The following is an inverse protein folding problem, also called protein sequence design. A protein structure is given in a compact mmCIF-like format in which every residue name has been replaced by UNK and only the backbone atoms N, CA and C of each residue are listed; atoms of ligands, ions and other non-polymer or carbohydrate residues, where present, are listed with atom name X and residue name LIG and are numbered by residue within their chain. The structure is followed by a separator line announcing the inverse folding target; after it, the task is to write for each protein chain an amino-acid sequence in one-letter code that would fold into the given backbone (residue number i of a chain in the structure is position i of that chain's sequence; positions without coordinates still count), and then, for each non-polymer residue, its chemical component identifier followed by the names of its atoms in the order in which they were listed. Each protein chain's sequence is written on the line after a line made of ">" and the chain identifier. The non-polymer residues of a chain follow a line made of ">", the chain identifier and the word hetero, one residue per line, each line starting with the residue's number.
data_IF_712616321755
#
_entry.id   IF_712616321755
#
_cell.length_a   1.000
_cell.length_b   1.000
_cell.length_c   1.000
_cell.angle_alpha   90.00
_cell.angle_beta   90.00
_cell.angle_gamma   90.00
#
_symmetry.space_group_name_H-M   'P 1'
#
loop_
_entity.id
_entity.type
_entity.pdbx_description
1 polymer ?
#
# COMPACT_ATOMS: atom_id res chain seq x y z
N UNK A 1 7.02 19.40 0.35
CA UNK A 1 6.44 18.69 -0.61
C UNK A 1 7.22 17.09 0.39
N UNK A 2 7.03 15.87 1.16
CA UNK A 2 7.63 14.98 1.50
C UNK A 2 8.22 14.35 -0.16
N UNK A 3 9.74 14.11 0.10
CA UNK A 3 10.36 13.52 -0.70
C UNK A 3 10.06 12.29 -1.31
N UNK A 4 9.78 12.03 -1.88
CA UNK A 4 8.76 10.45 -2.22
C UNK A 4 10.53 9.54 -2.30
N UNK A 5 10.42 8.47 -1.41
CA UNK A 5 11.04 7.34 -1.16
C UNK A 5 11.07 6.60 -2.30
N UNK A 6 12.32 5.91 -2.83
CA UNK A 6 12.34 5.48 -3.70
C UNK A 6 13.88 4.43 -3.13
N UNK A 7 13.53 3.25 -2.68
CA UNK A 7 14.91 2.49 -2.02
C UNK A 7 15.12 1.22 -2.85
N UNK A 8 16.28 0.97 -3.16
CA UNK A 8 16.78 -0.39 -3.41
C UNK A 8 17.83 -0.87 -3.07
N UNK A 9 18.07 -2.08 -2.79
CA UNK A 9 18.77 -2.88 -1.94
C UNK A 9 19.27 -4.17 -2.61
N UNK A 10 20.28 -4.69 -2.19
CA UNK A 10 20.30 -6.10 -1.86
C UNK A 10 21.14 -6.45 -1.05
N UNK A 11 20.50 -6.28 0.14
CA UNK A 11 20.51 -6.93 1.35
C UNK A 11 19.68 -7.24 2.15
N UNK A 12 18.98 -8.44 2.31
CA UNK A 12 18.28 -8.86 3.07
C UNK A 12 17.72 -8.42 3.97
N UNK A 13 18.78 -8.05 5.22
CA UNK A 13 18.35 -7.32 6.35
C UNK A 13 17.67 -6.38 6.18
N UNK A 14 18.30 -5.40 5.03
CA UNK A 14 17.41 -3.75 5.04
C UNK A 14 16.12 -4.16 5.08
N UNK A 15 15.54 -5.49 4.64
CA UNK A 15 13.94 -4.89 3.93
C UNK A 15 13.42 -4.81 5.69
N UNK A 16 13.88 -5.11 6.52
CA UNK A 16 12.81 -4.63 8.11
C UNK A 16 12.86 -3.52 8.81
N UNK A 17 13.83 -2.70 8.47
CA UNK A 17 14.47 -1.17 8.50
C UNK A 17 13.08 -0.25 8.86
N UNK A 18 13.30 0.25 10.10
CA UNK A 18 12.08 1.23 10.56
C UNK A 18 11.74 2.22 9.36
N UNK A 19 12.93 2.70 8.62
CA UNK A 19 12.53 3.56 7.44
C UNK A 19 11.00 3.47 6.57
N UNK A 20 11.01 1.94 6.72
CA UNK A 20 10.53 1.45 5.58
C UNK A 20 9.01 1.34 6.24
N UNK A 21 9.03 1.96 7.22
CA UNK A 21 7.29 2.16 8.39
C UNK A 21 6.17 2.27 7.38
N UNK A 22 6.85 3.39 6.20
CA UNK A 22 5.20 3.49 5.52
C UNK A 22 5.53 3.52 4.55
N UNK A 23 6.01 2.57 4.01
CA UNK A 23 6.87 1.91 2.79
C UNK A 23 5.94 0.66 2.24
N UNK A 24 6.10 0.15 0.89
CA UNK A 24 5.52 -1.23 0.36
C UNK A 24 7.06 -2.17 -0.20
N UNK A 25 7.19 -3.33 0.73
CA UNK A 25 8.25 -3.69 -0.29
C UNK A 25 8.18 -4.26 -0.82
N UNK A 26 9.10 -5.16 -2.10
CA UNK A 26 9.03 -6.23 -3.08
C UNK A 26 10.17 -6.35 -3.09
N UNK A 27 10.70 -7.64 -3.07
CA UNK A 27 12.03 -8.43 -3.21
C UNK A 27 11.96 -9.99 -4.37
N UNK A 28 12.84 -10.21 -4.70
CA UNK A 28 12.71 -11.38 -5.43
C UNK A 28 14.10 -11.98 -4.70
N UNK A 29 13.80 -13.07 -4.48
CA UNK A 29 15.42 -14.55 -4.34
C UNK A 29 15.46 -14.81 -5.80
N UNK A 30 16.84 -14.53 -5.82
CA UNK A 30 17.82 -15.00 -6.96
C UNK A 30 18.61 -16.46 -6.99
N UNK A 31 18.72 -16.61 -5.69
CA UNK A 31 19.37 -17.42 -4.93
C UNK A 31 19.48 -17.76 -3.84
N UNK A 32 19.61 -19.33 -3.54
CA UNK A 32 19.37 -20.13 -2.25
C UNK A 32 18.26 -19.74 -1.42
N UNK A 33 17.90 -19.53 -0.33
CA UNK A 33 16.85 -19.50 0.54
C UNK A 33 17.23 -18.67 1.26
N UNK A 34 15.57 -18.36 2.51
CA UNK A 34 15.75 -17.80 3.72
C UNK A 34 14.59 -18.10 4.31
N UNK A 35 14.15 -17.33 5.60
CA UNK A 35 12.75 -17.38 6.23
C UNK A 35 13.12 -16.17 6.77
N UNK A 36 11.47 -15.67 7.20
CA UNK A 36 10.94 -14.79 8.27
C UNK A 36 9.91 -15.17 9.35
N UNK A 37 9.30 -13.87 10.09
CA UNK A 37 8.16 -14.31 11.05
C UNK A 37 7.35 -13.10 10.28
N UNK A 38 6.12 -13.20 9.75
CA UNK A 38 5.23 -12.00 9.73
C UNK A 38 3.65 -12.04 10.24
N UNK A 39 3.11 -11.34 11.11
CA UNK A 39 1.97 -11.91 11.37
C UNK A 39 1.49 -13.00 12.52
N UNK A 40 3.00 -13.31 13.03
CA UNK A 40 3.23 -14.92 14.08
C UNK A 40 3.10 -15.88 13.37
N UNK A 41 3.45 -16.06 12.12
CA UNK A 41 3.74 -17.08 11.07
C UNK A 41 4.80 -17.13 10.21
N UNK A 42 5.60 -18.01 10.68
CA UNK A 42 6.90 -18.77 9.62
C UNK A 42 6.34 -18.59 8.40
N UNK A 43 7.64 -17.59 7.38
CA UNK A 43 7.39 -18.48 5.85
C UNK A 43 8.90 -18.43 5.57
N UNK A 44 9.27 -19.41 4.73
CA UNK A 44 10.15 -19.68 3.91
C UNK A 44 10.35 -19.77 2.46
N UNK A 45 11.39 -18.66 1.87
CA UNK A 45 11.06 -18.75 0.57
C UNK A 45 12.70 -19.19 -0.22
N UNK A 46 12.86 -19.74 -1.23
CA UNK A 46 13.40 -19.85 -2.14
C UNK A 46 13.97 -19.26 -3.52
N UNK A 47 14.92 -19.52 -4.58
CA UNK A 47 14.58 -19.19 -5.49
C UNK A 47 13.64 -19.00 -6.29
N UNK A 48 13.65 -17.55 -7.09
CA UNK A 48 12.43 -17.58 -7.78
C UNK A 48 10.97 -16.99 -7.12
N UNK A 49 11.03 -16.99 -6.13
CA UNK A 49 9.94 -16.37 -5.37
C UNK A 49 10.14 -15.16 -5.12
N UNK A 50 9.03 -14.15 -5.05
CA UNK A 50 8.62 -12.80 -4.89
C UNK A 50 7.88 -12.81 -3.93
N UNK A 51 8.36 -11.76 -2.81
CA UNK A 51 7.99 -11.14 -1.68
C UNK A 51 7.35 -10.09 -1.91
N UNK A 52 6.13 -10.09 -1.41
CA UNK A 52 5.07 -8.86 -0.96
C UNK A 52 4.99 -7.95 -0.23
N UNK A 53 5.79 -7.32 0.69
CA UNK A 53 6.37 -6.60 2.03
C UNK A 53 4.88 -5.70 2.54
N UNK A 54 3.50 -5.38 2.55
CA UNK A 54 3.07 -4.44 2.46
C UNK A 54 3.40 -3.54 4.11
N UNK A 55 3.90 -4.20 4.82
CA UNK A 55 4.78 -4.12 6.01
C UNK A 55 5.69 -4.45 6.42
N UNK A 56 6.94 -3.80 5.80
CA UNK A 56 8.26 -4.63 5.63
C UNK A 56 9.09 -4.45 7.15
N UNK A 57 8.52 -3.53 7.88
CA UNK A 57 9.12 -3.36 9.22
C UNK A 57 8.70 -4.22 10.05
N UNK A 58 7.02 -4.80 10.13
CA UNK A 58 6.83 -5.89 11.16
C UNK A 58 7.46 -6.97 10.87
N UNK A 59 8.85 -7.45 9.82
CA UNK A 59 9.17 -8.55 9.77
C UNK A 59 9.94 -9.01 10.86
N UNK A 60 9.92 -10.38 11.52
CA UNK A 60 11.10 -10.55 12.46
C UNK A 60 11.68 -11.44 12.11
N UNK A 61 12.96 -12.25 13.05
CA UNK A 61 13.82 -12.88 13.01
C UNK A 61 13.91 -13.84 11.28
N UNK A 62 14.39 -12.80 10.39
CA UNK A 62 15.42 -13.34 9.39
C UNK A 62 15.97 -13.87 9.63
N UNK A 63 16.03 -15.06 8.87
CA UNK A 63 17.88 -15.86 8.66
C UNK A 63 17.95 -16.12 7.31
N UNK A 64 18.67 -15.63 6.60
CA UNK A 64 19.38 -15.90 5.29
C UNK A 64 20.06 -17.67 5.45
N UNK A 65 19.32 -18.21 4.46
CA UNK A 65 20.34 -19.43 4.29
C UNK A 65 21.75 -19.23 3.43
N UNK A 66 22.33 -20.72 2.83
CA UNK A 66 23.98 -20.28 2.15
C UNK A 66 23.65 -20.05 1.10
N UNK A 67 24.44 -18.58 0.45
CA UNK A 67 24.22 -18.00 -1.12
C UNK A 67 22.87 -17.82 -1.00
N UNK A 68 22.63 -17.10 -0.42
CA UNK A 68 20.77 -16.26 -0.42
C UNK A 68 21.26 -15.05 -1.04
N UNK A 69 20.41 -14.74 -2.28
CA UNK A 69 21.05 -13.21 -2.72
C UNK A 69 19.65 -12.91 -3.61
N UNK A 70 19.29 -12.02 -3.25
CA UNK A 70 17.97 -10.86 -3.16
C UNK A 70 18.35 -9.91 -3.94
N UNK A 71 17.04 -9.47 -4.83
CA UNK A 71 17.20 -7.80 -4.87
C UNK A 71 16.01 -7.40 -4.56
N UNK A 72 15.45 -6.33 -3.74
CA UNK A 72 14.65 -5.47 -2.81
C UNK A 72 13.96 -4.03 -3.23
N UNK A 73 13.30 -3.91 -4.04
CA UNK A 73 12.87 -2.60 -3.78
C UNK A 73 11.38 -2.02 -2.69
N UNK A 74 11.54 -1.23 -2.48
CA UNK A 74 10.23 -0.19 -1.90
C UNK A 74 10.49 0.99 -2.01
N UNK A 75 9.00 1.49 -1.77
CA UNK A 75 8.33 2.75 -2.41
C UNK A 75 7.55 3.56 -1.02
N UNK A 76 6.53 3.85 -0.70
CA UNK A 76 6.06 5.07 0.10
C UNK A 76 4.43 3.68 -0.40
N UNK A 77 3.91 3.24 0.56
CA UNK A 77 2.77 2.45 0.10
C UNK A 77 1.21 3.84 -0.37
N UNK A 78 1.26 4.78 -0.27
CA UNK A 78 0.33 6.64 -1.00
C UNK A 78 0.89 6.34 -2.50
N UNK A 79 2.19 5.87 -2.78
CA UNK A 79 2.70 6.74 -3.87
C UNK A 79 1.98 5.17 -4.80
N UNK A 80 2.41 3.85 -4.42
CA UNK A 80 2.11 2.85 -5.01
C UNK A 80 0.67 2.18 -5.22
N UNK A 81 0.10 2.87 -4.09
CA UNK A 81 -1.85 3.35 -4.00
C UNK A 81 -2.42 3.69 -4.92
N UNK A 82 -1.92 4.98 -5.75
CA UNK A 82 -2.18 5.49 -6.67
C UNK A 82 -2.24 4.78 -7.68
N UNK A 83 -1.00 4.17 -8.49
CA UNK A 83 -0.33 3.46 -8.74
C UNK A 83 -1.55 1.84 -9.62
N UNK A 84 -1.95 1.41 -8.58
CA UNK A 84 -3.01 0.12 -8.22
C UNK A 84 -4.00 0.47 -9.24
N UNK A 85 -4.73 -0.95 -10.02
CA UNK A 85 -5.70 -1.07 -10.95
C UNK A 85 -7.17 -0.61 -9.77
N UNK A 86 -7.98 -0.04 -10.36
CA UNK A 86 -9.60 0.45 -9.48
C UNK A 86 -10.39 -0.71 -9.77
N UNK A 87 -9.59 -2.26 -10.06
CA UNK A 87 -10.66 -3.47 -9.74
C UNK A 87 -10.87 -4.47 -8.48
N UNK A 88 -11.18 -5.44 -8.72
CA UNK A 88 -11.67 -6.18 -7.62
C UNK A 88 -10.33 -6.95 -8.02
N UNK A 89 -9.48 -7.40 -8.71
CA UNK A 89 -8.42 -7.91 -8.51
C UNK A 89 -6.90 -7.88 -7.24
N UNK A 90 -6.85 -6.37 -7.83
CA UNK A 90 -6.00 -5.58 -7.14
C UNK A 90 -6.02 -5.73 -5.23
N UNK A 91 -7.67 -5.68 -5.31
CA UNK A 91 -8.14 -5.48 -3.71
C UNK A 91 -7.72 -7.01 -3.44
N UNK A 92 -8.25 -8.25 -3.72
CA UNK A 92 -8.26 -9.59 -3.27
C UNK A 92 -6.80 -9.57 -3.45
N UNK A 93 -5.69 -9.81 -4.41
CA UNK A 93 -4.28 -9.98 -4.06
C UNK A 93 -4.13 -8.78 -3.12
N UNK A 94 -3.84 -8.44 -2.42
CA UNK A 94 -3.60 -7.28 -1.67
C UNK A 94 -4.16 -7.89 -0.19
N UNK A 95 -5.30 -8.00 -0.12
CA UNK A 95 -6.02 -9.13 0.58
C UNK A 95 -4.78 -10.05 1.20
N UNK A 96 -4.46 -11.36 0.40
CA UNK A 96 -4.05 -12.60 0.05
C UNK A 96 -2.60 -12.29 0.15
N UNK A 97 -1.84 -11.37 -0.28
CA UNK A 97 -0.78 -11.10 -0.09
C UNK A 97 -0.74 -11.05 1.16
N UNK A 98 -0.83 -9.91 1.76
CA UNK A 98 -0.88 -9.73 3.53
C UNK A 98 -1.08 -11.20 4.54
N UNK A 99 -1.99 -11.98 3.60
CA UNK A 99 -1.93 -13.57 4.73
C UNK A 99 -0.89 -14.54 4.39
N UNK A 100 -0.54 -14.29 2.85
CA UNK A 100 0.91 -15.12 2.83
C UNK A 100 1.71 -14.39 1.63
N UNK A 101 2.74 -13.36 1.88
CA UNK A 101 3.30 -12.30 1.05
C UNK A 101 4.22 -12.85 0.46
N UNK A 102 3.95 -14.11 -0.04
CA UNK A 102 5.21 -14.90 -1.14
C UNK A 102 3.91 -15.41 -2.10
N UNK A 103 4.95 -14.93 -3.40
CA UNK A 103 4.38 -15.67 -4.66
C UNK A 103 5.39 -16.29 -5.19
N UNK A 104 5.47 -17.81 -5.22
CA UNK A 104 5.66 -18.77 -5.94
C UNK A 104 6.01 -18.71 -7.20
N UNK A 105 6.66 -17.73 -7.93
CA UNK A 105 6.99 -17.57 -9.17
C UNK A 105 7.73 -18.38 -10.28
N UNK A 106 6.86 -18.93 -11.27
CA UNK A 106 7.89 -19.68 -11.94
C UNK A 106 9.29 -18.82 -12.38
N UNK A 107 9.97 -19.15 -13.56
CA UNK A 107 11.16 -18.36 -13.66
C UNK A 107 11.19 -17.30 -14.70
N UNK A 108 10.38 -17.48 -15.61
CA UNK A 108 10.19 -16.56 -16.58
C UNK A 108 9.20 -15.54 -15.68
N UNK A 109 8.78 -15.68 -14.74
CA UNK A 109 7.99 -14.67 -14.33
C UNK A 109 9.06 -13.52 -12.86
N UNK A 110 9.65 -14.60 -12.59
CA UNK A 110 10.69 -14.17 -12.02
C UNK A 110 11.85 -13.28 -12.58
N UNK A 111 11.92 -13.97 -13.73
CA UNK A 111 13.14 -13.24 -14.34
C UNK A 111 12.46 -11.51 -15.42
N UNK A 112 10.43 -11.58 -15.24
CA UNK A 112 10.04 -10.72 -16.10
C UNK A 112 9.85 -9.48 -14.49
N UNK A 113 9.86 -9.79 -13.28
CA UNK A 113 9.98 -8.79 -12.31
C UNK A 113 11.21 -8.48 -11.94
N UNK A 114 12.69 -9.07 -12.17
CA UNK A 114 13.79 -8.72 -11.78
C UNK A 114 13.87 -7.71 -12.83
N UNK A 115 13.34 -7.77 -13.87
CA UNK A 115 13.77 -6.64 -14.84
C UNK A 115 13.19 -5.82 -14.84
N UNK A 116 11.79 -5.43 -14.63
CA UNK A 116 10.94 -4.42 -13.79
C UNK A 116 11.76 -3.48 -12.54
N UNK A 117 11.94 -4.27 -11.60
CA UNK A 117 12.57 -3.16 -10.33
C UNK A 117 14.35 -3.31 -11.02
N UNK A 118 15.03 -3.35 -11.76
CA UNK A 118 15.92 -3.32 -11.98
C UNK A 118 15.73 -2.33 -13.65
N UNK A 119 14.83 -1.84 -14.05
CA UNK A 119 14.76 -0.54 -14.67
C UNK A 119 14.21 0.20 -13.72
N UNK A 120 13.54 0.00 -12.69
CA UNK A 120 13.26 1.40 -11.66
C UNK A 120 14.64 2.04 -10.89
N UNK A 121 15.16 0.40 -10.43
CA UNK A 121 16.84 0.95 -9.71
C UNK A 121 17.18 1.89 -11.20
N UNK A 122 17.69 1.51 -11.81
CA UNK A 122 18.46 2.52 -12.85
C UNK A 122 17.84 3.82 -13.00
N UNK A 123 16.53 4.05 -13.17
CA UNK A 123 15.89 5.37 -13.09
C UNK A 123 16.09 6.05 -12.04
N UNK A 124 16.07 5.14 -10.45
CA UNK A 124 16.40 6.02 -9.39
C UNK A 124 17.61 7.29 -9.56
N UNK A 125 18.64 6.34 -10.16
CA UNK A 125 19.98 7.46 -10.17
C UNK A 125 19.63 8.76 -10.79
N UNK A 126 18.63 8.46 -11.97
CA UNK A 126 18.64 9.56 -12.79
C UNK A 126 17.65 10.77 -11.49
N UNK A 127 17.73 10.54 -10.77
CA UNK A 127 16.73 11.57 -10.15
C UNK A 127 17.55 13.29 -10.29
N UNK A 128 15.93 14.00 -11.22
CA UNK A 128 16.59 15.09 -11.01
C UNK A 128 16.97 15.80 -12.40
N UNK A 129 17.67 14.18 -13.19
CA UNK A 129 17.90 14.69 -14.67
C UNK A 129 16.64 14.62 -15.62
N UNK A 130 16.03 13.97 -15.39
CA UNK A 130 14.42 14.13 -16.39
C UNK A 130 13.44 14.42 -15.81
N UNK A 131 12.73 15.23 -16.92
CA UNK A 131 11.50 16.22 -16.96
C UNK A 131 10.54 15.33 -16.14
N UNK A 132 9.91 14.15 -16.64
CA UNK A 132 9.42 13.66 -16.15
C UNK A 132 9.44 12.34 -15.23
N UNK A 133 10.65 12.38 -14.69
CA UNK A 133 11.10 11.49 -13.48
C UNK A 133 9.96 10.71 -12.84
N UNK A 134 8.70 11.78 -12.10
CA UNK A 134 8.08 10.91 -11.37
C UNK A 134 7.20 10.19 -12.28
N UNK A 135 6.47 10.57 -13.20
CA UNK A 135 5.94 10.05 -14.57
C UNK A 135 6.16 8.64 -14.95
N UNK A 136 7.71 8.85 -15.33
CA UNK A 136 8.23 7.02 -15.46
C UNK A 136 8.17 6.42 -14.09
N UNK A 137 9.05 6.80 -12.86
CA UNK A 137 8.84 5.86 -12.04
C UNK A 137 7.22 5.73 -11.52
N UNK A 138 6.38 6.17 -12.02
CA UNK A 138 5.12 5.67 -11.49
C UNK A 138 4.25 5.04 -12.80
N UNK A 139 4.47 5.45 -13.86
CA UNK A 139 4.28 3.77 -14.97
C UNK A 139 4.99 2.86 -14.42
N UNK A 140 6.35 2.81 -14.63
CA UNK A 140 7.26 2.01 -13.92
C UNK A 140 6.73 0.52 -12.78
N UNK A 141 6.40 1.76 -11.51
CA UNK A 141 5.45 0.86 -10.54
C UNK A 141 3.79 0.06 -11.06
N UNK A 142 3.56 1.34 -11.90
CA UNK A 142 2.16 0.82 -12.22
C UNK A 142 2.87 -0.75 -13.29
N UNK A 143 3.81 -0.75 -14.25
CA UNK A 143 3.51 -2.02 -14.66
C UNK A 143 4.07 -3.30 -14.00
N UNK A 144 5.43 -3.07 -12.97
CA UNK A 144 5.65 -3.81 -11.93
C UNK A 144 4.53 -4.78 -10.98
N UNK A 145 3.56 -3.69 -10.65
CA UNK A 145 1.94 -3.87 -10.00
C UNK A 145 1.44 -4.99 -10.59
N UNK A 146 0.96 -4.68 -12.31
CA UNK A 146 0.09 -5.49 -13.10
C UNK A 146 0.62 -6.70 -13.19
N UNK A 147 2.14 -6.77 -13.23
CA UNK A 147 2.66 -8.07 -13.61
C UNK A 147 1.96 -9.17 -12.23
N UNK A 148 2.68 -8.18 -11.03
CA UNK A 148 2.38 -8.99 -9.69
C UNK A 148 1.23 -9.86 -9.45
N UNK A 149 0.13 -8.64 -9.99
CA UNK A 149 -1.14 -9.01 -9.79
C UNK A 149 -1.75 -10.25 -10.91
N UNK A 150 -1.05 -10.48 -12.05
CA UNK A 150 -1.12 -11.15 -12.84
C UNK A 150 -0.68 -12.84 -12.17
N UNK A 151 0.56 -12.78 -12.04
CA UNK A 151 1.40 -13.77 -11.35
C UNK A 151 0.65 -14.52 -10.10
N UNK A 152 0.29 -13.61 -9.47
CA UNK A 152 -1.01 -13.91 -8.19
C UNK A 152 -1.83 -14.48 -8.61
N UNK A 153 -2.76 -13.89 -9.66
CA UNK A 153 -3.99 -14.38 -10.14
C UNK A 153 -4.03 -15.77 -10.71
N UNK A 154 -3.02 -16.20 -11.79
CA UNK A 154 -2.88 -17.39 -12.22
C UNK A 154 -2.39 -18.80 -11.13
N UNK A 155 -2.57 -18.52 -9.82
CA UNK A 155 -2.29 -19.21 -8.77
C UNK A 155 -3.60 -19.47 -7.87
N UNK A 156 -3.98 -18.19 -7.92
CA UNK A 156 -5.36 -18.49 -7.62
C UNK A 156 -6.72 -18.27 -8.00
N UNK A 157 -6.63 -18.96 -9.68
CA UNK A 157 -7.90 -18.97 -9.86
C UNK A 157 -8.69 -20.41 -9.42
N UNK A 158 -8.01 -21.23 -8.88
CA UNK A 158 -8.37 -22.48 -7.89
C UNK A 158 -9.08 -22.09 -6.73
N UNK A 159 -8.79 -21.14 -6.13
CA UNK A 159 -8.61 -20.55 -5.08
C UNK A 159 -10.29 -19.69 -5.06
N UNK A 160 -10.92 -19.93 -5.84
CA UNK A 160 -12.01 -18.61 -5.58
C UNK A 160 -12.43 -18.88 -3.87
N UNK A 161 -11.88 -18.22 -3.44
CA UNK A 161 -12.35 -18.21 -1.47
C UNK A 161 -13.60 -17.62 -1.42
N UNK A 162 -14.86 -19.10 -1.75
CA UNK A 162 -16.19 -18.81 -1.01
C UNK A 162 -15.93 -18.39 0.87
N UNK A 163 -14.59 -18.10 1.33
CA UNK A 163 -14.98 -17.26 2.47
C UNK A 163 -15.29 -16.33 2.49
N UNK A 164 -16.81 -15.68 3.05
CA UNK A 164 -17.39 -14.78 3.54
C UNK A 164 -16.75 -13.44 3.73
N UNK A 165 -15.51 -13.84 5.01
CA UNK A 165 -14.96 -12.70 5.44
C UNK A 165 -13.63 -12.15 4.18
N UNK A 166 -13.30 -12.26 2.87
CA UNK A 166 -12.56 -12.39 2.08
C UNK A 166 -13.28 -11.26 1.15
N UNK A 167 -14.60 -11.84 1.07
CA UNK A 167 -15.64 -11.03 0.68
C UNK A 167 -15.86 -9.81 0.99
N UNK A 168 -16.55 -9.38 2.28
CA UNK A 168 -16.44 -8.83 3.30
C UNK A 168 -15.86 -7.61 3.03
N UNK A 169 -14.70 -8.17 3.22
CA UNK A 169 -13.27 -7.46 3.18
C UNK A 169 -13.56 -6.85 1.43
N UNK A 170 -13.31 -7.56 0.80
CA UNK A 170 -12.92 -6.95 -0.97
C UNK A 170 -14.30 -5.95 -1.16
N UNK A 171 -15.67 -6.13 -0.71
CA UNK A 171 -16.72 -4.95 -0.91
C UNK A 171 -16.47 -3.79 0.10
N UNK A 172 -16.05 -3.53 1.12
CA UNK A 172 -15.55 -2.75 1.74
C UNK A 172 -14.70 -2.17 0.98
N UNK A 173 -13.45 -2.53 0.42
CA UNK A 173 -12.61 -2.07 -0.53
C UNK A 173 -13.19 -1.37 -1.69
N UNK A 174 -13.96 -2.18 -2.52
CA UNK A 174 -15.06 -1.39 -3.88
C UNK A 174 -15.46 -0.18 -3.42
N UNK A 175 -15.87 -0.16 -2.16
CA UNK A 175 -16.80 0.93 -1.80
C UNK A 175 -15.62 2.31 -1.41
N UNK A 176 -14.50 1.77 -0.78
CA UNK A 176 -13.68 2.81 -0.58
C UNK A 176 -12.97 3.63 -1.73
N UNK A 177 -12.56 2.55 -2.67
CA UNK A 177 -12.11 2.67 -4.35
C UNK A 177 -13.28 3.49 -5.08
N UNK A 178 -13.82 3.52 -4.85
CA UNK A 178 -15.67 4.09 -5.21
C UNK A 178 -15.95 5.83 -4.92
N UNK A 179 -14.60 6.30 -3.50
CA UNK A 179 -14.77 7.22 -3.49
C UNK A 179 -15.43 7.60 -2.34
N UNK A 180 -16.11 6.00 -1.81
CA UNK A 180 -17.20 6.40 -0.53
C UNK A 180 -16.95 7.30 0.89
N UNK A 181 -15.55 7.28 1.12
CA UNK A 181 -14.68 7.75 2.15
C UNK A 181 -14.50 9.54 1.86
N UNK A 182 -14.96 9.77 0.86
CA UNK A 182 -14.87 11.71 0.81
C UNK A 182 -15.96 11.76 1.66
N UNK A 183 -17.38 11.52 1.96
CA UNK A 183 -18.42 11.56 2.96
C UNK A 183 -18.44 10.64 3.97
N UNK A 184 -18.33 9.36 3.90
CA UNK A 184 -18.43 8.84 4.61
C UNK A 184 -17.17 7.94 5.41
N UNK A 185 -17.11 8.73 6.39
CA UNK A 185 -16.00 8.16 7.31
C UNK A 185 -16.31 6.53 8.74
N UNK A 186 -17.61 6.94 8.61
CA UNK A 186 -17.97 6.35 10.24
C UNK A 186 -17.82 4.64 9.38
N UNK A 187 -17.28 3.54 10.30
CA UNK A 187 -17.75 2.57 10.89
C UNK A 187 -18.79 1.51 10.15
N UNK A 188 -19.81 2.19 10.89
CA UNK A 188 -20.92 2.00 11.22
C UNK A 188 -22.55 1.77 9.70
N UNK A 189 -21.27 2.86 8.79
CA UNK A 189 -22.08 3.36 7.03
C UNK A 189 -21.70 2.04 6.75
N UNK A 190 -20.68 1.42 6.77
CA UNK A 190 -19.97 0.24 5.79
C UNK A 190 -20.30 -0.79 5.97
N UNK A 191 -20.79 -1.06 7.57
CA UNK A 191 -21.47 -2.27 7.94
C UNK A 191 -22.65 -2.40 7.71
N UNK A 192 -23.27 -1.44 7.75
CA UNK A 192 -24.85 -1.58 7.40
C UNK A 192 -25.09 -1.53 5.62
N UNK A 193 -24.04 -1.14 4.56
CA UNK A 193 -24.09 -1.31 4.03
C UNK A 193 -23.92 -2.93 3.16
N UNK A 194 -23.17 -3.64 4.10
CA UNK A 194 -22.71 -4.97 3.36
C UNK A 194 -23.54 -5.68 4.53
N UNK A 195 -24.73 -5.02 5.28
CA UNK A 195 -25.52 -6.60 5.97
C UNK A 195 -24.86 -6.71 7.31
N UNK A 196 -24.09 -6.10 7.83
CA UNK A 196 -23.59 -6.91 9.09
C UNK A 196 -23.28 -6.04 10.17
N UNK A 197 -22.21 -6.51 11.03
CA UNK A 197 -22.06 -5.37 13.12
C UNK A 197 -20.65 -5.02 12.58
N UNK A 198 -21.02 -3.50 13.01
CA UNK A 198 -19.49 -3.02 13.08
C UNK A 198 -18.51 -4.01 13.65
N UNK A 199 -18.60 -4.69 14.68
CA UNK A 199 -17.74 -5.77 15.67
C UNK A 199 -17.24 -6.63 14.70
N UNK A 200 -18.12 -7.49 13.85
CA UNK A 200 -18.01 -8.23 12.70
C UNK A 200 -16.80 -7.94 11.79
N UNK A 201 -17.84 -6.47 11.02
CA UNK A 201 -16.57 -5.87 10.14
C UNK A 201 -15.21 -6.04 10.73
N UNK A 202 -15.05 -5.35 11.82
CA UNK A 202 -13.46 -4.63 12.45
C UNK A 202 -12.85 -6.10 13.00
N UNK A 203 -13.51 -6.74 13.14
CA UNK A 203 -12.53 -8.65 13.52
C UNK A 203 -12.37 -8.52 12.36
N UNK A 204 -13.21 -8.74 10.89
CA UNK A 204 -12.66 -9.30 10.14
C UNK A 204 -12.03 -8.61 9.39
N UNK A 205 -11.84 -7.20 9.22
CA UNK A 205 -10.72 -6.90 8.49
C UNK A 205 -9.29 -6.58 8.94
N UNK A 206 -9.34 -6.39 10.28
CA UNK A 206 -8.29 -6.25 11.67
C UNK A 206 -7.48 -7.77 10.97
N UNK A 207 -8.41 -9.20 11.23
CA UNK A 207 -7.55 -10.06 10.97
C UNK A 207 -7.35 -10.98 9.18
N UNK A 208 -7.77 -10.20 8.45
CA UNK A 208 -7.57 -10.15 7.17
C UNK A 208 -6.61 -9.55 6.82
N UNK A 209 -6.45 -8.32 6.74
CA UNK A 209 -5.80 -7.10 6.64
C UNK A 209 -4.59 -6.89 7.35
N UNK A 210 -4.97 -7.29 8.54
CA UNK A 210 -3.82 -6.59 9.98
C UNK A 210 -4.66 -4.82 10.07
N UNK A 211 -5.01 -4.45 9.44
CA UNK A 211 -5.23 -3.06 9.78
C UNK A 211 -6.42 -2.63 10.23
N UNK A 212 -6.86 -1.49 10.97
CA UNK A 212 -8.00 -1.10 11.45
C UNK A 212 -9.02 -0.55 10.03
N UNK A 213 -10.74 -0.73 10.24
CA UNK A 213 -11.12 -0.31 9.08
C UNK A 213 -11.20 1.25 8.96
N UNK A 214 -11.19 1.81 10.40
CA UNK A 214 -10.84 3.30 10.17
C UNK A 214 -9.41 3.76 9.64
N UNK A 215 -8.41 2.98 9.80
CA UNK A 215 -6.95 3.32 9.22
C UNK A 215 -7.18 2.94 7.40
N UNK A 216 -7.98 2.09 7.21
CA UNK A 216 -8.42 1.97 5.75
C UNK A 216 -8.62 2.92 5.04
N UNK A 217 -10.07 3.41 5.94
CA UNK A 217 -11.15 4.58 5.57
C UNK A 217 -9.69 5.80 5.39
N UNK A 218 -9.44 6.13 6.57
CA UNK A 218 -8.04 7.35 6.31
C UNK A 218 -7.32 7.31 5.17
N UNK A 219 -6.62 6.00 5.05
CA UNK A 219 -6.06 6.50 3.82
C UNK A 219 -6.73 6.68 2.41
N UNK A 220 -7.52 6.25 2.27
CA UNK A 220 -8.41 6.53 0.85
C UNK A 220 -8.78 8.34 1.18
N UNK A 221 -9.04 8.74 2.47
CA UNK A 221 -9.94 9.76 2.60
C UNK A 221 -8.83 10.58 2.56
N UNK A 222 -7.27 10.89 3.38
CA UNK A 222 -6.07 12.01 3.45
C UNK A 222 -5.67 12.39 1.82
N UNK A 223 -5.56 11.59 1.12
CA UNK A 223 -5.02 12.28 0.03
C UNK A 223 -6.14 12.84 -0.75
N UNK A 224 -7.56 12.91 -0.65
CA UNK A 224 -8.55 13.47 -0.90
C UNK A 224 -8.22 14.86 -0.42
N UNK A 225 -8.57 14.73 0.83
CA UNK A 225 -8.33 16.02 1.82
C UNK A 225 -6.67 17.16 0.93
N UNK A 226 -5.81 15.92 0.99
CA UNK A 226 -4.36 16.61 0.18
C UNK A 226 -4.95 17.51 -0.86
N UNK A 227 -5.55 16.81 -2.00
CA UNK A 227 -5.87 17.41 -2.99
C UNK A 227 -6.67 18.78 -2.89
N UNK A 228 -7.35 18.44 -1.86
CA UNK A 228 -8.44 19.38 -1.68
C UNK A 228 -7.48 20.96 -1.15
N UNK A 229 -6.43 20.51 -0.15
CA UNK A 229 -5.89 21.55 0.42
C UNK A 229 -4.85 22.03 -0.19
N UNK A 230 -3.88 21.91 -1.35
CA UNK A 230 -3.71 21.83 -2.50
C UNK A 230 -4.11 22.88 -3.31
N UNK A 231 -5.63 22.87 -3.16
CA UNK A 231 -5.85 24.30 -4.03
C UNK A 231 -6.56 24.99 -3.01
N UNK A 232 -5.60 26.43 -3.21
CA UNK A 232 -5.89 27.70 -2.34
C UNK A 232 -7.03 28.16 -2.50
N UNK A 233 -7.45 28.22 -3.84
CA UNK A 233 -9.25 28.60 -4.08
C UNK A 233 -9.90 28.26 -2.90
N UNK A 234 -9.98 27.15 -2.24
CA UNK A 234 -11.07 26.56 -1.50
C UNK A 234 -10.33 27.17 -0.03
N UNK A 235 -11.72 27.37 0.55
CA UNK A 235 -11.31 27.84 2.29
C UNK A 235 -11.37 26.40 2.98
N UNK A 236 -11.02 26.24 4.04
CA UNK A 236 -10.72 25.24 5.00
C UNK A 236 -12.20 24.99 5.33
N UNK A 237 -13.49 26.01 5.65
CA UNK A 237 -15.13 25.61 5.91
C UNK A 237 -15.59 25.16 4.30
N UNK A 238 -14.81 25.85 3.43
CA UNK A 238 -15.40 25.16 1.94
C UNK A 238 -14.94 23.56 2.44
N UNK A 239 -13.94 23.53 2.24
CA UNK A 239 -13.12 22.06 2.01
C UNK A 239 -14.16 20.76 3.14
N UNK A 240 -14.49 21.19 4.59
CA UNK A 240 -14.50 20.51 5.26
C UNK A 240 -16.56 20.13 4.99
N UNK A 241 -17.25 21.06 3.94
CA UNK A 241 -18.66 21.17 3.79
C UNK A 241 -17.98 20.08 2.54
N UNK A 242 -17.60 20.11 1.59
CA UNK A 242 -17.64 19.14 0.47
C UNK A 242 -17.31 17.91 0.76
N UNK A 243 -16.37 17.48 2.19
CA UNK A 243 -16.29 16.55 2.09
C UNK A 243 -17.41 15.78 3.41
N UNK A 244 -18.58 16.53 3.87
CA UNK A 244 -19.47 16.18 4.31
C UNK A 244 -19.08 15.93 6.18
N UNK A 245 -18.04 17.02 6.22
CA UNK A 245 -17.33 17.32 7.65
C UNK A 245 -18.55 18.04 8.82
N UNK A 246 -18.95 17.62 9.78
CA UNK A 246 -20.31 18.24 10.36
C UNK A 246 -19.51 19.49 11.45
N UNK A 247 -18.38 20.26 11.30
CA UNK A 247 -17.91 20.93 11.67
C UNK A 247 -16.44 21.43 11.13
N UNK A 248 -15.85 22.37 11.09
CA UNK A 248 -14.42 22.44 10.67
C UNK A 248 -13.79 22.06 11.86
N UNK A 249 -13.81 22.35 12.97
CA UNK A 249 -12.96 21.80 14.29
C UNK A 249 -13.30 20.28 14.05
N UNK A 250 -14.27 19.63 13.60
CA UNK A 250 -14.01 17.91 13.25
C UNK A 250 -13.33 17.61 12.30
N UNK A 251 -13.06 18.64 10.92
CA UNK A 251 -12.63 18.38 10.21
C UNK A 251 -10.96 18.81 10.71
N UNK A 252 -10.48 19.68 11.52
CA UNK A 252 -9.09 19.88 12.04
C UNK A 252 -8.73 18.81 12.53
N UNK A 253 -9.43 18.34 13.94
CA UNK A 253 -8.79 17.31 14.44
C UNK A 253 -8.65 15.77 13.70
N UNK A 254 -9.73 15.63 12.50
CA UNK A 254 -9.36 14.87 11.64
C UNK A 254 -7.94 15.13 10.88
N UNK A 255 -7.79 15.91 10.59
CA UNK A 255 -6.36 16.28 9.84
C UNK A 255 -5.16 16.11 10.80
N UNK A 256 -5.34 17.03 11.92
CA UNK A 256 -4.13 16.76 12.89
C UNK A 256 -3.89 15.35 13.13
N UNK A 257 -5.05 14.24 13.34
CA UNK A 257 -4.90 12.99 13.65
C UNK A 257 -4.18 12.06 12.21
N UNK A 258 -4.23 12.29 11.09
CA UNK A 258 -4.15 11.59 9.65
C UNK A 258 -3.03 12.40 9.46
N UNK A 259 -3.03 13.28 9.26
CA UNK A 259 -1.97 14.19 8.46
C UNK A 259 -0.71 14.46 9.51
N UNK A 260 -0.95 14.19 10.85
CA UNK A 260 0.05 14.91 11.73
C UNK A 260 0.49 15.98 11.86
N UNK A 261 -0.72 17.18 11.47
CA UNK A 261 -0.97 18.64 11.45
C UNK A 261 -2.42 18.80 10.98
N UNK A 262 -2.52 20.03 11.41
CA UNK A 262 -3.63 21.14 10.99
C UNK A 262 -3.55 21.60 9.60
N UNK A 263 -5.15 21.56 9.18
CA UNK A 263 -5.23 21.98 7.49
C UNK A 263 -4.49 23.34 7.00
N UNK A 264 -4.56 24.11 8.22
CA UNK A 264 -3.40 25.63 8.44
C UNK A 264 -2.26 25.54 8.50
N UNK A 265 -1.52 24.69 8.82
CA UNK A 265 -0.15 24.25 9.09
C UNK A 265 0.10 23.84 8.07
N UNK A 266 -0.64 22.60 7.19
CA UNK A 266 -0.54 22.32 6.16
C UNK A 266 -0.41 23.12 5.05
N UNK A 267 -1.21 23.99 4.32
CA UNK A 267 -1.17 25.09 3.47
C UNK A 267 -0.02 25.90 3.93
N UNK A 268 0.20 25.98 4.73
CA UNK A 268 1.76 26.61 5.80
C UNK A 268 2.92 26.29 4.78
N UNK A 269 2.66 25.13 5.71
CA UNK A 269 3.95 24.06 4.15
C UNK A 269 3.84 24.25 3.33
N UNK A 270 3.45 24.39 2.30
CA UNK A 270 3.12 24.52 0.94
C UNK A 270 3.32 25.74 0.64
N UNK A 271 3.70 26.23 0.93
CA UNK A 271 3.91 27.96 0.33
C UNK A 271 5.96 28.40 0.85
N UNK A 272 6.49 28.01 0.13
CA UNK A 272 7.89 29.07 -0.10
C UNK A 272 8.38 29.32 0.76
N UNK A 273 9.54 29.18 1.93
CA UNK A 273 9.70 29.81 2.68
C UNK A 273 10.29 31.00 1.94
N UNK A 274 10.13 32.42 2.69
CA UNK A 274 10.49 33.72 1.78
C UNK A 274 11.87 33.93 2.93
#
# INVERSE_FOLDING_TARGET
>A
MEQLKLIYSTDFYSINDIQLSDCCGHMICLEGEGCFVFNGKCFHFCASDILVLTQPHKLKNLAAGKRLRVEFFATQYTFLFKQLPSNSFAIGGGISLYADPIIHATKEEGERFLADIRIIRDRIQEKGEHRFYLEIIASLCRTMMYDLFSFHAHRNETQQSTDRQSYVVKELMNMLAAGQSRTERNVGYYAKQLNITSKYLSKTVKRTTGNSVTSLIARHTVPIIKDYLDNDTLSLTQIADLMDFTSLSYFSRYCSKHLGMSPSEYRQSLQPRK
#
